data_IF_096263901853
#
_entry.id   IF_096263901853
#
_cell.length_a   1.000
_cell.length_b   1.000
_cell.length_c   1.000
_cell.angle_alpha   90.00
_cell.angle_beta   90.00
_cell.angle_gamma   90.00
#
_symmetry.space_group_name_H-M   'P 1'
#
loop_
_entity.id
_entity.type
_entity.pdbx_description
1 polymer ?
#
# COMPACT_ATOMS: atom_id res chain seq x y z
N UNK A 1 4.78 -2.34 -0.47
CA UNK A 1 4.89 -0.45 -0.91
C UNK A 1 6.69 -0.20 -0.74
N UNK A 2 7.28 -0.84 0.06
CA UNK A 2 8.40 -0.07 0.06
C UNK A 2 9.56 -0.38 -1.26
N UNK A 3 9.03 -1.43 -2.14
CA UNK A 3 9.65 -1.34 -3.75
C UNK A 3 8.93 -0.66 -4.44
N UNK A 4 7.96 0.17 -4.27
CA UNK A 4 7.25 1.03 -4.89
C UNK A 4 7.65 2.63 -4.59
N UNK A 5 8.15 2.83 -3.32
CA UNK A 5 8.63 4.13 -2.88
C UNK A 5 9.87 4.54 -3.56
N UNK A 6 10.64 2.94 -4.02
CA UNK A 6 12.42 3.12 -4.48
C UNK A 6 11.67 3.63 -6.09
N UNK A 7 10.97 2.76 -6.70
CA UNK A 7 10.45 3.08 -7.91
C UNK A 7 9.70 4.66 -8.14
N UNK A 8 9.35 5.30 -7.76
CA UNK A 8 8.31 6.06 -7.60
C UNK A 8 9.55 7.02 -7.66
N UNK A 9 11.01 6.96 -6.99
CA UNK A 9 12.08 7.91 -6.53
C UNK A 9 12.52 7.59 -8.17
N UNK A 10 12.71 6.98 -8.21
CA UNK A 10 13.47 6.81 -10.25
C UNK A 10 12.42 7.27 -11.15
N UNK A 11 10.84 7.18 -11.04
CA UNK A 11 10.24 7.60 -11.98
C UNK A 11 10.50 9.21 -11.69
N UNK A 12 10.24 9.54 -10.85
CA UNK A 12 10.71 11.29 -9.90
C UNK A 12 11.72 11.70 -10.73
N UNK A 13 12.65 11.18 -10.61
CA UNK A 13 14.20 11.38 -11.36
C UNK A 13 14.11 11.21 -12.77
N UNK A 14 13.20 10.50 -13.48
CA UNK A 14 13.12 10.13 -14.94
C UNK A 14 12.46 11.91 -15.66
N UNK A 15 11.44 11.97 -15.10
CA UNK A 15 10.24 12.95 -15.13
C UNK A 15 10.52 13.93 -14.66
N UNK A 16 11.45 14.63 -14.01
CA UNK A 16 11.79 15.76 -13.09
C UNK A 16 13.23 15.97 -13.34
N UNK A 17 14.12 15.48 -13.40
CA UNK A 17 15.48 14.79 -13.36
C UNK A 17 16.05 15.95 -11.79
N UNK A 18 16.69 16.87 -12.19
CA UNK A 18 17.57 18.22 -10.82
C UNK A 18 15.85 18.09 -10.01
N UNK A 19 14.78 18.47 -10.34
CA UNK A 19 13.74 18.69 -9.71
C UNK A 19 12.72 17.28 -8.74
N UNK A 20 13.28 15.91 -8.98
CA UNK A 20 13.01 15.14 -8.62
C UNK A 20 12.89 15.04 -7.08
N UNK A 21 13.89 15.68 -6.62
CA UNK A 21 13.51 15.83 -4.80
C UNK A 21 12.30 16.64 -4.52
N UNK A 22 12.04 17.24 -5.06
CA UNK A 22 10.89 18.57 -5.13
C UNK A 22 9.73 17.50 -5.02
N UNK A 23 10.14 16.88 -6.25
CA UNK A 23 8.36 15.96 -6.43
C UNK A 23 8.57 14.99 -5.66
N UNK A 24 9.20 14.25 -5.02
CA UNK A 24 9.28 13.21 -4.27
C UNK A 24 8.73 13.93 -2.77
N UNK A 25 9.58 14.70 -2.42
CA UNK A 25 9.00 15.56 -1.44
C UNK A 25 7.48 15.88 -1.37
N UNK A 26 7.16 16.62 -2.32
CA UNK A 26 5.28 16.72 -2.71
C UNK A 26 5.01 15.25 -2.60
N UNK A 27 5.30 14.28 -3.29
CA UNK A 27 4.30 13.11 -3.62
C UNK A 27 4.67 12.62 -1.74
N UNK A 28 5.27 12.89 -0.97
CA UNK A 28 5.53 12.28 0.45
C UNK A 28 4.49 13.22 1.23
N UNK A 29 4.49 14.35 0.96
CA UNK A 29 3.26 15.71 1.52
C UNK A 29 2.00 14.86 1.30
N UNK A 30 1.74 14.81 0.42
CA UNK A 30 -0.08 14.37 -0.30
C UNK A 30 -0.38 12.77 0.51
N UNK A 31 0.79 11.55 0.38
CA UNK A 31 0.60 11.00 1.44
C UNK A 31 0.26 10.72 2.70
N UNK A 32 1.02 12.35 3.56
CA UNK A 32 0.78 12.16 4.81
C UNK A 32 -0.44 13.07 4.83
N UNK A 33 -0.91 14.31 4.43
CA UNK A 33 -2.16 14.92 3.98
C UNK A 33 -3.72 13.93 3.85
N UNK A 34 -3.51 13.02 2.94
CA UNK A 34 -4.21 12.13 2.55
C UNK A 34 -4.52 11.05 3.71
N UNK A 35 -3.55 10.69 4.07
CA UNK A 35 -3.10 9.52 5.15
C UNK A 35 -4.08 9.98 6.80
N UNK A 36 -3.23 11.56 7.15
CA UNK A 36 -4.46 11.90 7.97
C UNK A 36 -5.85 12.29 8.29
N UNK A 37 -5.88 13.27 7.02
CA UNK A 37 -7.25 13.76 5.82
C UNK A 37 -7.87 12.49 6.45
N UNK A 38 -7.68 11.58 5.08
CA UNK A 38 -9.18 10.36 4.96
C UNK A 38 -9.08 9.37 5.59
N UNK A 39 -7.89 9.31 6.64
CA UNK A 39 -8.05 7.95 7.41
C UNK A 39 -9.75 7.95 8.39
N UNK A 40 -10.06 9.52 8.82
CA UNK A 40 -11.74 9.10 9.83
C UNK A 40 -12.38 8.87 8.57
N UNK A 41 -12.77 9.41 7.42
CA UNK A 41 -14.19 9.50 6.46
C UNK A 41 -13.88 7.96 5.92
N UNK A 42 -12.73 7.48 5.40
CA UNK A 42 -12.46 6.16 5.27
C UNK A 42 -13.01 5.23 6.30
N UNK A 43 -12.40 5.52 7.11
CA UNK A 43 -13.07 4.62 8.54
C UNK A 43 -14.46 4.38 8.64
N UNK A 44 -15.18 5.62 8.51
CA UNK A 44 -16.40 5.84 8.50
C UNK A 44 -17.60 5.17 7.17
N UNK A 45 -16.95 5.15 5.78
CA UNK A 45 -17.34 4.58 5.22
C UNK A 45 -16.69 2.95 5.17
N UNK A 46 -16.12 2.46 6.11
CA UNK A 46 -15.19 1.21 5.42
C UNK A 46 -16.54 0.38 6.83
N UNK A 47 -16.91 1.19 8.11
CA UNK A 47 -17.21 0.82 8.71
C UNK A 47 -18.70 0.44 8.07
N UNK A 48 -19.36 0.39 7.49
CA UNK A 48 -20.72 0.30 6.69
C UNK A 48 -20.88 -1.08 6.04
N UNK A 49 -19.52 -1.18 5.07
CA UNK A 49 -19.57 -2.41 4.25
C UNK A 49 -18.40 -3.30 4.87
N UNK A 50 -18.65 -4.50 4.32
CA UNK A 50 -18.12 -6.08 4.78
C UNK A 50 -16.77 -5.67 4.57
N UNK A 51 -15.95 -6.18 5.78
CA UNK A 51 -14.65 -5.74 6.04
C UNK A 51 -13.88 -6.28 5.10
N UNK A 52 -13.88 -7.91 4.38
CA UNK A 52 -13.59 -8.38 3.17
C UNK A 52 -14.07 -7.66 2.24
N UNK A 53 -14.51 -7.38 2.02
CA UNK A 53 -14.82 -6.09 0.60
C UNK A 53 -14.28 -5.16 0.27
N UNK A 54 -13.99 -4.51 1.64
CA UNK A 54 -13.12 -3.09 1.93
C UNK A 54 -11.85 -3.49 1.69
N UNK A 55 -10.90 -4.55 2.52
CA UNK A 55 -9.80 -4.99 2.12
C UNK A 55 -9.43 -5.24 0.64
N UNK A 56 -10.41 -6.01 0.40
CA UNK A 56 -10.48 -6.62 -1.30
C UNK A 56 -10.60 -5.05 -2.24
N UNK A 57 -11.13 -4.32 -2.46
CA UNK A 57 -11.12 -3.23 -3.18
C UNK A 57 -9.29 -2.28 -2.91
N UNK A 58 -9.87 -1.97 -1.60
CA UNK A 58 -8.56 -1.58 -1.69
C UNK A 58 -7.46 -1.64 -1.73
N UNK A 59 -6.96 -3.18 -1.81
CA UNK A 59 -5.77 -3.86 -3.00
C UNK A 59 -5.75 -4.02 -4.08
N UNK A 60 -7.04 -3.92 -4.72
CA UNK A 60 -7.41 -3.94 -6.20
C UNK A 60 -7.07 -2.19 -6.57
N UNK A 61 -7.35 -1.39 -6.19
CA UNK A 61 -7.47 0.15 -6.21
C UNK A 61 -5.51 0.29 -6.00
N UNK A 62 -4.71 -0.22 -5.37
CA UNK A 62 -3.54 0.06 -4.89
C UNK A 62 -2.83 -0.51 -6.06
N UNK A 63 -3.41 -2.26 -6.33
CA UNK A 63 -2.61 -2.78 -7.51
C UNK A 63 -3.23 -2.14 -8.95
N UNK A 64 -3.58 -1.37 -9.28
CA UNK A 64 -4.22 -0.57 -10.11
C UNK A 64 -3.15 0.59 -10.62
N UNK A 65 -3.09 1.30 -9.37
CA UNK A 65 -2.61 2.36 -9.16
C UNK A 65 -1.14 1.79 -9.61
N UNK A 66 -0.18 0.97 -8.81
CA UNK A 66 1.03 0.51 -8.98
C UNK A 66 1.22 0.20 -10.40
N UNK A 67 0.04 -0.90 -11.51
CA UNK A 67 0.30 -0.66 -12.33
C UNK A 67 -0.04 0.57 -13.17
N UNK A 68 -0.44 1.70 -13.26
CA UNK A 68 -0.48 2.68 -14.17
C UNK A 68 0.61 3.89 -14.08
N UNK A 69 1.47 3.41 -12.54
CA UNK A 69 2.60 4.34 -11.99
C UNK A 69 3.38 4.58 -13.63
N UNK A 70 4.08 3.45 -14.20
CA UNK A 70 5.00 2.85 -15.32
C UNK A 70 4.23 3.49 -16.63
N UNK A 71 3.44 4.26 -16.79
CA UNK A 71 2.95 4.65 -17.86
C UNK A 71 2.40 6.07 -17.91
N UNK A 72 3.06 7.26 -17.05
CA UNK A 72 2.65 8.85 -16.50
C UNK A 72 3.62 9.43 -16.72
N UNK A 73 3.18 10.02 -17.39
CA UNK A 73 4.21 11.50 -18.60
C UNK A 73 4.46 12.48 -17.80
N UNK A 74 3.40 12.97 -17.21
CA UNK A 74 3.16 13.99 -16.25
C UNK A 74 3.06 13.81 -14.76
N UNK A 75 3.84 14.81 -14.11
CA UNK A 75 4.31 14.76 -12.49
C UNK A 75 3.00 15.00 -11.92
N UNK A 76 1.78 15.78 -12.27
CA UNK A 76 0.59 15.98 -11.49
C UNK A 76 -0.17 14.58 -11.39
N UNK A 77 0.32 13.46 -12.59
CA UNK A 77 -0.40 11.98 -12.41
C UNK A 77 0.12 11.64 -11.25
N UNK A 78 1.50 11.31 -11.19
CA UNK A 78 2.33 11.01 -9.90
C UNK A 78 1.40 11.64 -8.64
N UNK A 79 1.21 12.63 -8.49
CA UNK A 79 0.74 13.14 -7.04
C UNK A 79 -0.95 12.89 -7.00
N UNK A 80 -1.64 12.56 -8.53
CA UNK A 80 -3.18 12.17 -7.72
C UNK A 80 -3.05 10.43 -7.84
N UNK A 81 -2.14 9.95 -8.69
CA UNK A 81 -2.07 8.49 -8.40
C UNK A 81 -1.57 8.11 -6.74
N UNK A 82 -0.73 8.64 -6.48
CA UNK A 82 -0.60 8.33 -4.92
C UNK A 82 -1.37 8.84 -4.13
N UNK A 83 -2.00 10.14 -4.55
CA UNK A 83 -3.04 10.18 -3.18
C UNK A 83 -4.35 9.39 -3.14
N UNK A 84 -4.54 8.46 -4.52
CA UNK A 84 -5.50 7.43 -4.76
C UNK A 84 -4.90 5.95 -3.93
N UNK A 85 -3.76 5.82 -3.56
CA UNK A 85 -2.90 5.12 -3.68
C UNK A 85 -2.86 4.91 -1.92
N UNK A 86 -3.05 6.08 -1.14
CA UNK A 86 -2.97 6.49 -0.08
C UNK A 86 -4.22 6.63 0.60
N UNK A 87 -5.14 6.70 0.02
CA UNK A 87 -6.32 6.79 0.91
C UNK A 87 -7.16 5.35 0.65
N UNK A 88 -6.55 4.49 0.00
CA UNK A 88 -6.81 3.15 -0.20
C UNK A 88 -6.03 2.40 0.87
N UNK A 89 -5.12 2.93 1.16
CA UNK A 89 -3.74 2.58 2.17
C UNK A 89 -4.98 2.97 3.65
N UNK A 90 -5.31 3.99 3.68
CA UNK A 90 -5.82 4.38 4.90
C UNK A 90 -6.78 3.92 5.39
N UNK A 91 -7.92 3.32 4.34
CA UNK A 91 -9.09 2.52 4.57
C UNK A 91 -8.54 1.17 5.02
N UNK A 92 -7.51 0.25 4.09
CA UNK A 92 -6.88 -1.07 4.49
C UNK A 92 -6.51 -0.99 5.73
N UNK A 93 -5.53 -0.59 6.20
CA UNK A 93 -4.80 -0.88 7.59
C UNK A 93 -5.82 -0.81 8.94
N UNK A 94 -6.89 -0.11 9.27
CA UNK A 94 -7.59 -0.08 10.26
C UNK A 94 -8.74 -1.00 10.03
N UNK A 95 -9.05 -1.30 8.78
CA UNK A 95 -10.22 -2.88 8.27
C UNK A 95 -9.48 -4.35 8.72
N UNK A 96 -8.26 -4.09 8.36
CA UNK A 96 -6.90 -5.17 8.32
C UNK A 96 -7.10 -5.58 10.05
N UNK A 97 -6.75 -4.63 10.79
CA UNK A 97 -6.35 -4.43 12.12
C UNK A 97 -7.81 -4.80 12.94
N UNK A 98 -8.54 -3.88 12.69
CA UNK A 98 -9.89 -4.62 13.05
C UNK A 98 -10.45 -6.02 13.14
N UNK A 99 -9.81 -6.91 11.75
CA UNK A 99 -10.41 -8.15 11.36
C UNK A 99 -9.26 -9.36 12.60
N UNK A 100 -8.42 -8.70 12.92
CA UNK A 100 -7.50 -9.55 13.48
C UNK A 100 -8.39 -9.96 15.15
N UNK A 101 -8.89 -9.17 16.12
CA UNK A 101 -9.65 -9.78 17.14
C UNK A 101 -10.69 -10.49 16.85
N UNK A 102 -11.47 -10.77 15.39
CA UNK A 102 -12.29 -11.20 14.65
C UNK A 102 -11.90 -12.87 14.54
N UNK A 103 -10.77 -12.55 14.10
CA UNK A 103 -10.54 -14.43 13.82
C UNK A 103 -9.29 -14.62 15.09
N UNK A 104 -9.19 -14.16 15.94
CA UNK A 104 -8.49 -14.36 16.95
C UNK A 104 -8.93 -14.54 17.86
N UNK A 105 -9.76 -14.45 19.17
CA UNK A 105 -10.45 -14.12 20.00
C UNK A 105 -9.73 -14.51 21.56
N UNK A 106 -8.51 -15.11 21.34
CA UNK A 106 -7.78 -15.05 22.54
C UNK A 106 -6.73 -14.01 22.02
N UNK A 107 -6.55 -13.56 23.72
CA UNK A 107 -5.43 -12.38 23.81
C UNK A 107 -4.01 -13.29 23.88
N UNK A 108 -3.71 -13.73 24.02
CA UNK A 108 -2.71 -14.28 23.49
C UNK A 108 -1.92 -14.42 22.09
N UNK A 109 -2.93 -14.50 21.30
CA UNK A 109 -2.58 -14.80 20.09
C UNK A 109 -2.99 -13.87 19.11
N UNK A 110 -3.86 -12.70 19.62
CA UNK A 110 -4.01 -11.74 19.33
C UNK A 110 -2.59 -10.83 19.24
N UNK A 111 -2.20 -10.64 20.65
CA UNK A 111 -0.86 -9.91 20.86
C UNK A 111 0.39 -10.45 20.15
N UNK A 112 0.65 -11.83 19.68
CA UNK A 112 1.30 -12.58 18.89
C UNK A 112 1.21 -12.06 17.32
N UNK A 113 -0.09 -12.07 16.79
CA UNK A 113 -0.19 -11.95 15.18
C UNK A 113 0.37 -10.26 15.40
N UNK A 114 -0.42 -9.34 16.19
CA UNK A 114 0.10 -7.63 15.93
C UNK A 114 1.49 -8.04 15.86
N UNK A 115 2.07 -8.37 16.81
CA UNK A 115 3.93 -8.37 16.59
C UNK A 115 4.62 -8.69 15.70
N UNK A 116 3.43 -9.78 15.09
CA UNK A 116 3.82 -10.71 13.65
C UNK A 116 4.03 -9.54 12.57
N UNK A 117 3.11 -9.14 12.49
CA UNK A 117 2.59 -8.05 11.56
C UNK A 117 3.34 -7.04 11.39
N UNK A 118 4.03 -6.27 12.83
CA UNK A 118 4.66 -5.43 13.27
C UNK A 118 5.89 -5.33 12.41
N UNK A 119 6.80 -6.55 13.07
CA UNK A 119 8.05 -7.28 12.71
C UNK A 119 7.64 -7.88 11.33
N UNK A 120 6.70 -7.79 10.31
CA UNK A 120 6.71 -8.35 9.16
C UNK A 120 6.82 -6.64 8.32
N UNK A 121 6.48 -5.94 8.79
CA UNK A 121 6.28 -4.32 8.69
C UNK A 121 7.37 -3.40 8.73
N UNK A 122 8.25 -3.76 9.43
CA UNK A 122 9.89 -3.48 10.08
C UNK A 122 10.99 -4.20 8.92
N UNK A 123 10.39 -5.79 8.67
CA UNK A 123 11.22 -6.17 7.94
C UNK A 123 11.09 -5.70 6.15
N UNK A 124 10.15 -5.51 5.71
CA UNK A 124 9.63 -5.32 4.72
C UNK A 124 10.64 -3.55 4.30
N UNK A 125 10.15 -2.75 5.52
CA UNK A 125 10.82 -1.58 5.41
C UNK A 125 12.41 -1.71 5.44
N UNK A 126 13.13 -2.58 6.10
CA UNK A 126 14.60 -2.57 5.69
C UNK A 126 14.88 -3.81 4.38
N UNK A 127 14.06 -4.45 3.60
CA UNK A 127 14.71 -5.37 3.13
C UNK A 127 14.01 -4.62 1.99
N UNK A 128 13.14 -4.05 1.71
CA UNK A 128 12.79 -3.45 0.89
C UNK A 128 13.92 -2.52 -0.19
N UNK A 129 14.33 -1.81 0.39
CA UNK A 129 15.43 -1.04 -0.52
C UNK A 129 16.82 -1.54 -0.71
N UNK A 130 17.28 -2.77 -0.31
CA UNK A 130 18.18 -3.92 -0.71
C UNK A 130 17.79 -5.14 -1.87
N UNK A 131 16.46 -5.24 -1.84
CA UNK A 131 15.21 -6.12 -2.70
C UNK A 131 15.69 -5.10 -4.05
N UNK A 132 15.22 -3.87 -3.71
CA UNK A 132 14.69 -3.00 -4.93
C UNK A 132 16.19 -2.58 -5.22
N UNK A 133 17.59 -2.68 -5.00
CA UNK A 133 18.41 -2.23 -5.58
C UNK A 133 19.12 -3.82 -6.31
N UNK A 134 18.95 -4.67 -5.82
CA UNK A 134 19.20 -5.98 -6.02
C UNK A 134 18.67 -6.44 -7.47
N UNK A 135 16.91 -6.16 -7.01
CA UNK A 135 16.41 -6.71 -8.82
C UNK A 135 17.31 -5.63 -10.02
N UNK A 136 17.23 -4.45 -9.39
CA UNK A 136 18.00 -3.30 -10.37
C UNK A 136 18.94 -3.66 -10.68
N UNK A 137 19.87 -4.54 -10.89
CA UNK A 137 20.45 -4.88 -11.59
C UNK A 137 20.26 -6.12 -12.70
N UNK A 138 19.18 -6.48 -12.50
CA UNK A 138 18.53 -7.39 -13.36
C UNK A 138 17.41 -7.31 -14.46
N UNK A 139 16.58 -6.06 -13.59
CA UNK A 139 15.64 -5.20 -14.31
C UNK A 139 15.30 -4.04 -14.63
N UNK A 140 14.41 -3.67 -15.09
CA UNK A 140 14.28 -2.21 -15.49
C UNK A 140 12.88 -1.48 -13.91
N UNK A 141 13.61 -0.53 -13.53
CA UNK A 141 12.34 0.15 -12.79
C UNK A 141 11.28 -0.21 -12.73
N UNK A 142 10.45 0.06 -13.74
CA UNK A 142 9.23 -0.60 -14.53
C UNK A 142 8.65 -1.50 -13.63
N UNK A 143 9.66 -2.42 -13.76
CA UNK A 143 9.24 -3.83 -13.46
C UNK A 143 8.58 -3.96 -11.26
N UNK A 144 9.52 -2.86 -10.62
CA UNK A 144 9.54 -2.96 -9.56
C UNK A 144 7.95 -2.25 -9.23
N UNK A 145 7.17 -1.63 -9.94
CA UNK A 145 5.33 -1.36 -10.20
C UNK A 145 5.09 -2.97 -10.53
N UNK A 146 5.15 -3.61 -11.28
CA UNK A 146 4.47 -4.44 -11.39
C UNK A 146 4.52 -5.58 -10.66
N UNK A 147 5.80 -5.68 -9.84
CA UNK A 147 5.99 -6.72 -8.46
C UNK A 147 4.94 -6.03 -7.43
N UNK A 148 4.87 -4.74 -7.68
CA UNK A 148 4.40 -4.35 -6.02
C UNK A 148 2.85 -4.39 -6.13
N UNK A 149 2.20 -4.55 -7.94
CA UNK A 149 0.88 -4.88 -8.09
C UNK A 149 0.50 -6.41 -8.07
N UNK A 150 1.49 -7.47 -8.35
CA UNK A 150 1.21 -8.82 -7.50
C UNK A 150 1.03 -9.09 -6.25
N UNK A 151 2.00 -7.93 -5.18
CA UNK A 151 1.99 -8.29 -4.44
C UNK A 151 0.95 -8.17 -3.76
N UNK A 152 0.25 -6.73 -4.08
CA UNK A 152 -1.42 -7.02 -3.62
C UNK A 152 -2.35 -7.21 -4.50
N UNK A 153 -2.24 -7.72 -5.59
CA UNK A 153 -2.98 -8.90 -6.27
C UNK A 153 -3.01 -10.24 -5.48
N UNK A 154 -1.63 -10.48 -4.77
CA UNK A 154 -1.78 -11.64 -4.26
C UNK A 154 -2.48 -11.48 -2.98
N UNK A 155 -2.14 -10.21 -1.93
CA UNK A 155 -3.15 -10.08 -0.98
C UNK A 155 -4.38 -9.72 -1.08
N UNK A 156 -5.35 -9.50 -2.40
CA UNK A 156 -6.65 -9.44 -2.13
C UNK A 156 -6.97 -11.06 -2.07
N UNK A 157 -6.33 -12.11 -3.26
CA UNK A 157 -6.76 -13.46 -3.20
C UNK A 157 -6.71 -14.04 -2.23
N UNK A 158 -5.69 -13.77 -1.37
CA UNK A 158 -5.65 -14.52 -0.08
C UNK A 158 -6.57 -13.57 0.94
N UNK A 159 -6.82 -12.86 1.06
CA UNK A 159 -8.20 -12.06 1.58
C UNK A 159 -9.16 -13.02 1.09
N UNK A 160 -9.83 -13.05 -0.33
CA UNK A 160 -11.17 -13.88 -0.72
C UNK A 160 -10.75 -15.04 -0.44
N UNK A 161 -9.83 -15.55 -0.16
CA UNK A 161 -9.87 -16.72 0.33
C UNK A 161 -9.95 -17.31 1.83
N UNK A 162 -9.75 -16.39 2.68
CA UNK A 162 -10.15 -16.27 3.89
C UNK A 162 -11.77 -16.52 4.04
N UNK A 163 -11.85 -17.45 4.80
CA UNK A 163 -13.30 -17.66 5.41
C UNK A 163 -13.57 -16.46 7.08
N UNK A 164 -13.80 -15.55 6.40
CA UNK A 164 -14.07 -13.94 7.61
C UNK A 164 -15.52 -14.77 8.23
N UNK A 165 -15.45 -14.07 9.96
CA UNK A 165 -16.49 -14.46 10.71
C UNK A 165 -17.64 -13.43 9.81
N UNK A 166 -18.70 -13.44 9.76
CA UNK A 166 -19.75 -12.63 9.38
C UNK A 166 -19.85 -12.05 10.73
N UNK A 167 -20.14 -10.33 9.90
CA UNK A 167 -20.64 -9.41 11.58
C UNK A 167 -21.74 -9.60 12.09
N UNK A 168 -21.77 -10.26 13.10
CA UNK A 168 -22.86 -10.01 13.87
C UNK A 168 -23.42 -8.39 14.93
#
# INVERSE_FOLDING_TARGET
>A
TGLLTVALGLLAFDLAGPAAGAVLGTALAIKMVAYVGLAPLANALAARLPRKTVLVCADLIRAAVALTLPFVDAIWQIYLLIFVLQAASATFTPAYQALIPDVLPDEADYTRALSLSRLAYELENLASPALAAALLFVIGFNWLFAGTALGFIASAVLVIGTALPART
#
